data_IF_760021417588
#
_entry.id   IF_760021417588
#
_cell.length_a   1.000
_cell.length_b   1.000
_cell.length_c   1.000
_cell.angle_alpha   90.00
_cell.angle_beta   90.00
_cell.angle_gamma   90.00
#
_symmetry.space_group_name_H-M   'P 1'
#
loop_
_entity.id
_entity.type
_entity.pdbx_description
1 polymer ?
#
# COMPACT_ATOMS: atom_id res chain seq x y z
N UNK A 1 60.35 46.72 -32.72
CA UNK A 1 59.41 45.81 -32.30
C UNK A 1 58.81 45.79 -30.96
N UNK A 2 57.62 45.74 -30.55
CA UNK A 2 56.84 46.18 -29.47
C UNK A 2 56.26 44.55 -28.77
N UNK A 3 56.98 44.31 -27.56
CA UNK A 3 56.79 43.16 -26.95
C UNK A 3 56.06 44.07 -25.83
N UNK A 4 54.64 43.63 -25.86
CA UNK A 4 53.32 44.37 -24.83
C UNK A 4 53.24 42.92 -23.75
N UNK A 5 53.18 43.15 -22.53
CA UNK A 5 53.11 42.02 -21.25
C UNK A 5 51.64 42.22 -20.84
N UNK A 6 50.30 41.39 -21.56
CA UNK A 6 49.23 41.30 -20.85
C UNK A 6 49.20 40.28 -19.39
N UNK A 7 48.92 41.25 -18.05
CA UNK A 7 48.79 40.29 -17.25
C UNK A 7 47.10 40.66 -17.55
N UNK A 8 46.20 38.88 -17.28
CA UNK A 8 45.06 39.38 -16.36
C UNK A 8 44.75 37.59 -15.96
N UNK A 9 44.12 37.51 -14.72
CA UNK A 9 42.76 36.69 -14.46
C UNK A 9 42.67 35.58 -14.59
N UNK A 10 43.23 34.71 -13.91
CA UNK A 10 42.98 33.31 -13.61
C UNK A 10 41.28 33.46 -13.21
N UNK A 11 40.11 33.65 -13.87
CA UNK A 11 38.88 33.04 -12.57
C UNK A 11 38.34 31.63 -12.63
N UNK A 12 38.86 31.09 -11.47
CA UNK A 12 38.67 30.14 -10.96
C UNK A 12 36.87 30.03 -10.59
N UNK A 13 36.26 28.93 -11.16
CA UNK A 13 34.71 28.64 -11.69
C UNK A 13 35.01 27.02 -10.65
N UNK A 14 34.44 27.51 -9.39
CA UNK A 14 34.32 26.59 -8.55
C UNK A 14 32.85 25.60 -8.78
N UNK A 15 32.76 24.71 -9.49
CA UNK A 15 31.77 23.82 -9.97
C UNK A 15 31.63 23.33 -8.62
N UNK A 16 30.02 23.69 -7.67
CA UNK A 16 29.62 22.85 -6.76
C UNK A 16 28.93 22.13 -7.42
N UNK A 17 29.09 20.28 -7.60
CA UNK A 17 29.08 19.53 -7.54
C UNK A 17 28.02 19.13 -6.62
N UNK A 18 26.64 19.76 -6.36
CA UNK A 18 25.35 18.92 -5.15
C UNK A 18 25.02 17.66 -5.96
N UNK A 19 25.68 16.84 -5.75
CA UNK A 19 25.07 15.13 -6.07
C UNK A 19 23.57 15.25 -4.82
N UNK A 20 22.58 15.88 -5.82
CA UNK A 20 21.39 15.65 -4.87
C UNK A 20 21.47 14.31 -5.48
N UNK A 21 21.33 12.86 -4.47
CA UNK A 21 21.01 11.49 -4.80
C UNK A 21 19.35 11.77 -4.87
N UNK A 22 18.29 11.97 -6.24
CA UNK A 22 17.60 11.40 -6.17
C UNK A 22 17.00 10.35 -5.74
N UNK A 23 16.20 10.15 -4.28
CA UNK A 23 15.96 8.99 -3.82
C UNK A 23 15.42 8.08 -5.01
N UNK A 24 15.71 7.00 -5.34
CA UNK A 24 15.32 6.12 -6.41
C UNK A 24 13.99 5.86 -6.21
N UNK A 25 13.07 6.09 -5.85
CA UNK A 25 11.52 6.37 -6.13
C UNK A 25 11.34 4.63 -7.11
N UNK A 26 11.22 3.54 -5.85
CA UNK A 26 11.08 2.47 -6.07
C UNK A 26 9.23 2.43 -6.55
N UNK A 27 8.81 1.71 -7.63
CA UNK A 27 7.85 0.67 -8.10
C UNK A 27 7.47 -0.50 -7.56
N UNK A 28 6.43 -0.97 -7.04
CA UNK A 28 6.10 -2.06 -6.25
C UNK A 28 4.68 -2.36 -7.19
N UNK A 29 4.84 -3.87 -7.04
CA UNK A 29 3.22 -4.23 -7.78
C UNK A 29 2.27 -5.02 -6.72
N UNK A 30 1.01 -4.95 -6.95
CA UNK A 30 0.40 -5.44 -5.89
C UNK A 30 -0.67 -5.65 -7.05
N UNK A 31 -0.97 -7.40 -6.91
CA UNK A 31 -2.24 -7.80 -7.54
C UNK A 31 -3.88 -7.73 -7.06
N UNK A 32 -4.38 -7.38 -7.73
CA UNK A 32 -6.13 -7.36 -6.95
C UNK A 32 -6.76 -8.70 -8.05
N UNK A 33 -7.14 -9.82 -7.09
CA UNK A 33 -6.88 -10.93 -7.23
C UNK A 33 -8.28 -11.48 -7.12
N UNK A 34 -8.96 -12.75 -8.39
CA UNK A 34 -10.09 -12.98 -8.11
C UNK A 34 -10.15 -14.54 -8.35
N UNK A 35 -9.83 -15.06 -7.58
CA UNK A 35 -9.67 -16.66 -7.60
C UNK A 35 -10.55 -17.26 -7.20
N UNK A 36 -11.22 -18.71 -8.23
CA UNK A 36 -12.00 -19.42 -8.30
C UNK A 36 -11.35 -20.39 -7.22
N UNK A 37 -12.57 -20.81 -6.13
CA UNK A 37 -12.09 -22.05 -4.88
C UNK A 37 -12.98 -22.98 -5.54
N UNK A 38 -12.50 -24.14 -5.14
CA UNK A 38 -13.48 -25.47 -5.66
C UNK A 38 -14.39 -25.66 -4.63
N UNK A 39 -15.56 -25.36 -4.87
CA UNK A 39 -16.65 -26.06 -3.65
C UNK A 39 -16.90 -24.73 -2.83
N UNK A 40 -16.64 -23.30 -3.67
CA UNK A 40 -17.00 -22.26 -2.67
C UNK A 40 -18.24 -21.80 -3.75
N UNK A 41 -19.25 -21.23 -3.31
CA UNK A 41 -19.94 -20.59 -4.17
C UNK A 41 -19.62 -18.79 -4.11
N UNK A 42 -18.92 -18.94 -3.87
CA UNK A 42 -18.08 -17.11 -3.84
C UNK A 42 -16.65 -17.11 -4.04
N UNK A 43 -15.84 -16.28 -4.63
CA UNK A 43 -14.83 -16.95 -5.03
C UNK A 43 -13.85 -15.83 -4.04
N UNK A 44 -12.60 -16.46 -3.95
CA UNK A 44 -11.79 -15.39 -2.67
C UNK A 44 -11.40 -14.07 -3.64
N UNK A 45 -11.05 -13.22 -3.03
CA UNK A 45 -10.77 -12.08 -3.34
C UNK A 45 -9.56 -10.91 -2.50
N UNK A 46 -8.30 -10.82 -2.96
CA UNK A 46 -7.83 -10.46 -2.71
C UNK A 46 -6.42 -9.69 -3.01
N UNK A 47 -5.42 -8.93 -2.30
CA UNK A 47 -4.59 -8.10 -3.08
C UNK A 47 -3.14 -8.86 -2.66
N UNK A 48 -2.45 -8.91 -3.46
CA UNK A 48 -1.02 -9.95 -3.55
C UNK A 48 0.05 -9.56 -3.89
N UNK A 49 0.95 -9.29 -3.06
CA UNK A 49 0.81 -9.61 -1.89
C UNK A 49 0.09 -8.44 -0.85
N UNK A 50 -0.42 -9.43 -0.05
CA UNK A 50 -1.95 -8.75 1.06
C UNK A 50 -0.55 -8.12 2.11
N UNK A 51 0.01 -7.84 2.57
CA UNK A 51 1.02 -7.06 3.72
C UNK A 51 2.46 -6.12 2.48
N UNK A 52 2.67 -5.36 2.76
CA UNK A 52 4.05 -5.33 1.94
C UNK A 52 4.61 -3.87 2.76
N UNK A 53 5.87 -4.30 2.59
CA UNK A 53 7.20 -2.87 3.49
C UNK A 53 7.45 -1.99 1.81
N UNK A 54 7.29 -0.60 1.93
CA UNK A 54 7.93 0.11 0.86
C UNK A 54 8.42 1.57 1.51
N UNK A 55 9.46 2.13 1.02
CA UNK A 55 9.99 3.40 1.61
C UNK A 55 9.30 4.74 1.22
N UNK A 56 9.18 5.71 2.00
CA UNK A 56 8.59 7.30 1.39
C UNK A 56 8.86 7.54 0.42
N UNK A 57 7.94 7.65 -0.58
CA UNK A 57 8.21 8.04 -1.84
C UNK A 57 8.23 7.00 -2.94
N UNK A 58 7.89 6.07 -2.66
CA UNK A 58 7.64 4.53 -3.17
C UNK A 58 6.54 5.09 -3.78
N UNK A 59 6.23 4.17 -4.85
CA UNK A 59 4.98 3.86 -5.80
C UNK A 59 4.47 2.37 -5.74
N UNK A 60 3.32 2.51 -5.57
CA UNK A 60 2.44 1.06 -5.49
C UNK A 60 1.68 0.99 -7.28
N UNK A 61 1.85 0.08 -7.97
CA UNK A 61 1.04 -0.50 -9.09
C UNK A 61 -0.25 -1.42 -8.74
N UNK A 62 -1.31 -0.85 -8.40
CA UNK A 62 -2.36 -1.82 -8.34
C UNK A 62 -2.75 -2.72 -9.40
N UNK A 63 -3.08 -3.61 -10.08
CA UNK A 63 -2.73 -4.00 -11.53
C UNK A 63 -4.10 -5.40 -11.26
N UNK A 64 -5.22 -4.91 -11.72
CA UNK A 64 -6.37 -5.92 -11.98
C UNK A 64 -5.99 -6.67 -11.97
N UNK A 65 -5.92 -8.41 -12.10
CA UNK A 65 -6.01 -9.51 -12.50
C UNK A 65 -7.80 -10.32 -12.30
N UNK A 66 -8.27 -9.58 -11.87
CA UNK A 66 -9.46 -10.04 -12.11
C UNK A 66 -10.78 -9.09 -11.64
N UNK A 67 -11.95 -9.22 -12.03
CA UNK A 67 -12.78 -7.95 -12.16
C UNK A 67 -13.60 -7.45 -10.86
N UNK A 68 -14.17 -6.15 -11.51
CA UNK A 68 -14.76 -5.37 -10.17
C UNK A 68 -13.76 -4.70 -8.73
N UNK A 69 -12.29 -4.64 -8.92
CA UNK A 69 -11.70 -4.34 -7.91
C UNK A 69 -11.10 -3.16 -7.74
N UNK A 70 -11.43 -2.33 -6.63
CA UNK A 70 -10.63 -0.85 -6.12
C UNK A 70 -9.74 -1.04 -5.28
N UNK A 71 -8.23 0.09 -4.62
CA UNK A 71 -7.63 -0.03 -4.06
C UNK A 71 -7.62 1.20 -3.22
N UNK A 72 -8.26 1.25 -2.09
CA UNK A 72 -8.79 2.41 -1.25
C UNK A 72 -8.58 2.58 0.14
N UNK A 73 -8.25 3.64 0.65
CA UNK A 73 -7.73 3.85 1.65
C UNK A 73 -8.78 3.32 2.91
N UNK A 74 -8.38 3.28 3.68
CA UNK A 74 -9.41 3.08 5.03
C UNK A 74 -9.41 4.87 5.83
N UNK A 75 -10.49 5.42 5.49
CA UNK A 75 -10.51 6.89 5.72
C UNK A 75 -11.69 7.66 6.21
N UNK A 76 -11.92 8.27 7.32
CA UNK A 76 -13.23 8.87 7.70
C UNK A 76 -14.15 9.37 6.94
N UNK A 77 -13.57 9.96 5.60
CA UNK A 77 -14.17 10.39 4.54
C UNK A 77 -14.88 9.80 3.68
N UNK A 78 -14.80 8.51 3.81
CA UNK A 78 -14.99 6.97 3.08
C UNK A 78 -16.04 6.59 4.19
N UNK A 79 -16.38 7.10 5.08
CA UNK A 79 -17.22 6.55 5.92
C UNK A 79 -16.58 5.21 6.67
N UNK A 80 -15.73 5.11 6.73
CA UNK A 80 -14.88 4.08 7.56
C UNK A 80 -13.90 4.54 8.51
N UNK A 81 -13.21 3.76 9.13
CA UNK A 81 -12.64 3.91 10.66
C UNK A 81 -11.04 4.70 10.05
N UNK A 82 -10.80 5.30 10.13
CA UNK A 82 -8.96 6.27 9.65
C UNK A 82 -7.86 5.72 10.14
N UNK A 83 -7.50 4.88 9.26
CA UNK A 83 -6.48 3.35 9.57
C UNK A 83 -5.26 3.89 8.74
N UNK A 84 -4.91 5.73 8.11
CA UNK A 84 -3.49 5.46 7.64
C UNK A 84 -2.80 6.89 8.64
N UNK A 85 -2.10 7.30 8.08
CA UNK A 85 -1.34 8.20 8.77
C UNK A 85 -1.86 9.70 9.40
N UNK A 86 -1.71 10.08 10.42
CA UNK A 86 -1.91 11.80 10.26
C UNK A 86 -1.27 12.43 9.11
N UNK A 87 -3.12 13.36 8.54
CA UNK A 87 -2.10 14.48 7.60
C UNK A 87 -2.51 13.84 6.31
N UNK A 88 -2.44 11.96 6.57
CA UNK A 88 -3.08 11.71 5.04
C UNK A 88 -4.13 11.92 4.59
N UNK A 89 -4.17 12.47 3.71
CA UNK A 89 -5.92 12.91 2.94
C UNK A 89 -6.89 11.22 2.02
N UNK A 90 -7.46 11.05 2.00
CA UNK A 90 -8.38 10.26 0.71
C UNK A 90 -7.74 9.79 0.00
N UNK A 91 -7.87 8.54 -0.76
CA UNK A 91 -7.55 8.20 -1.55
C UNK A 91 -8.32 6.78 -2.15
N UNK A 92 -8.77 6.33 -3.12
CA UNK A 92 -9.54 5.64 -3.72
C UNK A 92 -9.12 5.24 -5.24
N UNK A 93 -8.78 4.25 -5.79
CA UNK A 93 -8.50 4.25 -7.47
C UNK A 93 -10.39 4.34 -7.54
N UNK A 94 -11.14 4.33 -9.13
CA UNK A 94 -11.89 3.53 -9.78
C UNK A 94 -11.82 2.29 -9.92
N UNK A 95 -13.19 1.60 -10.20
CA UNK A 95 -13.11 0.14 -10.39
C UNK A 95 -12.00 0.58 -11.47
N UNK A 96 -10.86 -0.31 -11.40
CA UNK A 96 -9.76 -1.03 -12.53
C UNK A 96 -10.07 -2.32 -13.33
N UNK A 97 -9.92 -1.81 -14.79
CA UNK A 97 -10.70 -2.84 -15.39
C UNK A 97 -9.36 -3.99 -15.54
N UNK A 98 -9.90 -5.49 -15.80
CA UNK A 98 -8.63 -6.34 -15.89
C UNK A 98 -7.79 -6.13 -16.99
N UNK A 99 -6.71 -6.64 -16.27
CA UNK A 99 -5.26 -6.17 -17.13
C UNK A 99 -4.56 -4.76 -17.52
N UNK A 100 -5.37 -4.03 -16.53
CA UNK A 100 -5.04 -2.27 -16.44
C UNK A 100 -4.43 -2.31 -15.24
N UNK A 101 -3.78 -0.84 -14.63
CA UNK A 101 -3.44 -0.70 -13.30
C UNK A 101 -3.78 0.45 -13.35
N UNK A 102 -3.83 0.89 -11.68
CA UNK A 102 -3.86 1.72 -11.07
C UNK A 102 -2.56 2.19 -9.97
N UNK A 103 -2.12 3.75 -10.14
CA UNK A 103 -1.12 4.18 -9.41
C UNK A 103 -1.08 4.67 -8.29
N UNK A 104 -0.13 4.63 -7.44
CA UNK A 104 -0.81 5.90 -5.88
C UNK A 104 0.95 5.70 -5.30
N UNK A 105 1.29 6.88 -4.98
CA UNK A 105 2.81 7.32 -4.58
C UNK A 105 2.53 7.86 -2.84
N UNK A 106 2.91 6.99 -2.10
CA UNK A 106 3.23 6.95 -0.57
C UNK A 106 4.08 7.93 -0.14
N UNK A 107 3.78 9.01 0.38
CA UNK A 107 4.90 10.05 0.56
C UNK A 107 5.33 10.16 2.32
N UNK A 108 4.13 9.74 2.93
CA UNK A 108 3.97 9.69 4.94
C UNK A 108 4.46 8.51 5.10
N UNK A 109 5.17 8.34 6.20
CA UNK A 109 5.89 7.41 7.05
C UNK A 109 4.39 6.67 7.94
N UNK A 110 4.46 5.21 7.76
CA UNK A 110 3.49 4.56 8.96
C UNK A 110 2.60 3.72 8.52
N UNK A 111 1.48 3.38 9.04
CA UNK A 111 1.38 1.98 8.80
C UNK A 111 -0.03 2.85 7.62
N UNK A 112 -0.26 1.75 6.48
CA UNK A 112 -1.44 2.29 5.67
C UNK A 112 -2.49 0.84 5.53
N UNK A 113 -3.47 0.65 6.05
CA UNK A 113 -4.96 -0.14 5.60
C UNK A 113 -5.55 0.32 4.44
N UNK A 114 -5.52 -0.63 3.11
CA UNK A 114 -6.72 -0.09 2.01
C UNK A 114 -7.83 -1.74 2.04
N UNK A 115 -8.59 -0.85 1.23
CA UNK A 115 -9.86 -2.15 1.13
C UNK A 115 -10.02 -2.00 -0.33
N UNK A 116 -10.83 -3.12 -0.80
CA UNK A 116 -11.26 -3.34 -1.98
C UNK A 116 -13.17 -2.73 -1.93
N UNK A 117 -13.89 -1.78 -2.77
CA UNK A 117 -15.12 -1.62 -1.88
C UNK A 117 -16.50 -3.01 -2.51
N UNK A 118 -15.76 -3.12 -3.58
CA UNK A 118 -17.28 -4.44 -3.77
C UNK A 118 -16.80 -5.41 -2.96
N UNK A 119 -15.89 -5.73 -2.70
CA UNK A 119 -15.00 -7.47 -2.04
C UNK A 119 -14.75 -7.37 -0.42
N UNK A 120 -14.79 -6.01 0.26
CA UNK A 120 -14.26 -5.74 1.82
C UNK A 120 -15.42 -7.02 2.49
N UNK A 121 -16.83 -7.22 2.31
CA UNK A 121 -17.20 -8.16 2.76
C UNK A 121 -16.98 -9.56 2.85
N UNK A 122 -16.15 -9.83 1.85
CA UNK A 122 -15.37 -11.02 1.48
C UNK A 122 -13.98 -10.93 2.01
N UNK A 123 -13.44 -9.93 2.77
CA UNK A 123 -12.31 -10.05 3.20
C UNK A 123 -10.99 -8.90 2.64
N UNK A 124 -11.39 -8.61 1.40
CA UNK A 124 -10.70 -7.65 0.36
C UNK A 124 -10.17 -6.72 1.19
N UNK A 125 -8.54 -6.74 1.90
CA UNK A 125 -8.37 -5.50 2.11
C UNK A 125 -6.50 -6.19 2.75
N UNK A 126 -6.07 -4.84 2.81
CA UNK A 126 -4.24 -5.18 3.05
C UNK A 126 -3.70 -4.46 3.63
N UNK A 127 -2.39 -4.24 3.78
CA UNK A 127 -1.60 -3.43 4.71
C UNK A 127 -0.32 -3.19 4.34
N UNK A 128 0.47 -1.44 3.97
CA UNK A 128 1.44 -1.29 3.83
C UNK A 128 1.88 -0.37 4.68
N UNK A 129 3.11 -0.82 5.19
CA UNK A 129 3.85 -0.05 6.02
C UNK A 129 5.13 0.72 5.15
N UNK A 130 5.01 2.23 5.13
CA UNK A 130 5.82 2.61 4.52
C UNK A 130 7.02 3.64 5.36
N UNK A 131 7.64 2.98 5.52
CA UNK A 131 9.30 3.48 6.17
C UNK A 131 9.44 2.22 7.34
N UNK A 132 8.53 3.20 8.51
CA UNK A 132 8.28 2.42 9.89
C UNK A 132 6.66 2.06 9.93
N UNK A 133 6.50 1.55 10.88
CA UNK A 133 4.55 1.21 11.80
C UNK A 133 4.66 2.57 12.66
N UNK A 134 3.08 2.84 11.79
CA UNK A 134 2.54 4.29 13.07
C UNK A 134 1.50 4.52 12.76
N UNK A 135 1.28 5.34 13.35
CA UNK A 135 -0.22 5.76 13.22
C UNK A 135 -1.53 5.27 13.37
N UNK A 136 -2.58 5.61 12.65
CA UNK A 136 -4.01 4.72 13.33
C UNK A 136 -4.43 3.74 12.98
N UNK A 137 -3.53 3.02 12.20
CA UNK A 137 -3.59 1.51 11.67
C UNK A 137 -3.08 0.36 12.93
N UNK A 138 -1.86 1.21 13.75
CA UNK A 138 -1.22 -0.08 14.42
C UNK A 138 -2.68 0.14 16.24
N UNK A 139 -3.58 0.42 15.91
CA UNK A 139 -4.39 0.53 16.90
C UNK A 139 -5.01 -0.64 16.41
N UNK A 140 -5.99 -1.93 17.88
CA UNK A 140 -6.65 -3.35 17.52
C UNK A 140 -8.11 -2.87 16.44
N UNK A 141 -8.07 -3.87 15.55
CA UNK A 141 -9.75 -3.49 15.27
C UNK A 141 -10.94 -4.27 16.11
N UNK A 142 -11.30 -3.76 17.15
CA UNK A 142 -12.24 -4.38 17.88
C UNK A 142 -13.88 -4.38 17.26
N UNK A 143 -14.14 -4.23 16.22
CA UNK A 143 -15.43 -4.60 15.80
C UNK A 143 -15.22 -5.34 14.58
N UNK A 144 -14.73 -6.69 14.95
CA UNK A 144 -14.87 -7.84 14.03
C UNK A 144 -16.00 -8.44 13.39
N UNK A 145 -17.23 -7.85 13.97
CA UNK A 145 -18.92 -8.63 13.52
C UNK A 145 -18.56 -8.20 11.64
N UNK A 146 -19.13 -9.59 10.88
CA UNK A 146 -19.37 -9.24 9.60
C UNK A 146 -20.47 -8.19 9.37
N UNK A 147 -21.27 -7.37 9.99
CA UNK A 147 -22.03 -6.25 9.89
C UNK A 147 -21.20 -4.85 10.20
N UNK A 148 -19.91 -5.28 10.87
CA UNK A 148 -18.74 -3.95 11.04
C UNK A 148 -18.61 -3.36 10.54
N UNK A 149 -18.00 -2.13 10.47
CA UNK A 149 -17.40 -1.57 10.13
C UNK A 149 -16.39 -1.65 8.70
N UNK A 150 -15.90 -2.90 8.85
CA UNK A 150 -14.75 -3.75 8.28
C UNK A 150 -15.19 -4.99 7.74
N UNK A 151 -16.46 -5.45 7.86
CA UNK A 151 -16.86 -7.00 7.63
C UNK A 151 -16.07 -7.86 7.91
N UNK A 152 -15.69 -8.98 7.39
CA UNK A 152 -14.53 -10.27 6.78
C UNK A 152 -13.47 -9.30 6.88
N UNK A 153 -13.12 -8.05 6.26
CA UNK A 153 -11.44 -7.66 6.01
C UNK A 153 -11.19 -7.12 7.56
N UNK A 154 -11.95 -7.29 8.45
CA UNK A 154 -11.13 -6.90 10.04
C UNK A 154 -10.54 -8.63 9.98
N UNK A 155 -11.03 -9.79 10.08
CA UNK A 155 -10.30 -10.90 10.02
C UNK A 155 -8.65 -10.93 9.31
N UNK A 156 -9.16 -10.25 8.16
CA UNK A 156 -7.97 -10.63 7.86
C UNK A 156 -6.75 -9.32 7.52
N UNK A 157 -7.11 -8.38 8.41
CA UNK A 157 -6.21 -7.17 8.97
C UNK A 157 -5.69 -7.62 10.13
N UNK A 158 -6.31 -8.36 10.61
CA UNK A 158 -5.89 -8.75 12.13
C UNK A 158 -5.30 -9.98 12.36
N UNK A 159 -5.36 -10.41 10.94
CA UNK A 159 -4.20 -12.23 11.08
C UNK A 159 -3.08 -11.10 12.03
N UNK A 160 -2.11 -12.45 12.55
CA UNK A 160 -0.74 -12.03 13.00
C UNK A 160 -0.23 -11.92 11.85
N UNK A 161 0.06 -12.38 10.65
CA UNK A 161 0.98 -12.58 9.63
C UNK A 161 0.81 -11.01 9.10
N UNK A 162 -0.13 -9.87 9.68
CA UNK A 162 -0.39 -8.46 8.94
C UNK A 162 0.58 -7.99 10.38
N UNK A 163 0.80 -8.39 11.02
CA UNK A 163 1.43 -7.09 12.42
C UNK A 163 2.79 -6.03 11.42
N UNK A 164 2.58 -4.82 12.02
CA UNK A 164 3.73 -4.35 10.90
C UNK A 164 5.10 -4.75 11.42
N UNK A 165 5.33 -5.50 12.78
CA UNK A 165 6.35 -5.80 12.78
C UNK A 165 7.05 -7.19 12.16
N UNK A 166 6.10 -8.09 11.72
CA UNK A 166 6.30 -9.04 10.36
C UNK A 166 6.49 -8.83 9.03
N UNK A 167 5.43 -7.48 8.61
CA UNK A 167 6.08 -6.75 7.64
C UNK A 167 7.13 -6.31 7.08
N UNK A 168 7.62 -5.50 8.40
CA UNK A 168 8.61 -4.96 8.46
C UNK A 168 9.87 -6.05 8.22
N UNK A 169 9.84 -6.89 9.18
CA UNK A 169 11.16 -8.19 9.00
C UNK A 169 10.76 -8.89 7.63
N UNK A 170 9.66 -8.94 7.15
CA UNK A 170 10.00 -9.82 5.96
C UNK A 170 9.92 -9.23 4.66
N UNK A 171 9.31 -7.94 4.57
CA UNK A 171 9.72 -6.71 3.41
C UNK A 171 8.06 -7.49 2.73
N UNK A 172 7.49 -8.24 2.83
CA UNK A 172 5.88 -8.76 1.94
C UNK A 172 5.72 -9.59 2.58
N UNK A 173 4.27 -10.08 2.92
CA UNK A 173 3.24 -10.62 3.42
C UNK A 173 2.66 -11.17 2.12
N UNK A 174 2.50 -12.97 1.64
CA UNK A 174 1.30 -13.25 0.50
C UNK A 174 -0.11 -13.82 1.63
N UNK A 175 -0.99 -13.43 0.14
CA UNK A 175 -2.41 -14.14 0.85
C UNK A 175 -2.28 -15.21 0.96
N UNK A 176 -1.38 -16.60 0.78
CA UNK A 176 -1.29 -17.47 0.98
C UNK A 176 -0.57 -18.09 2.84
N UNK A 177 -0.70 -17.01 3.26
CA UNK A 177 0.48 -16.97 4.39
C UNK A 177 -0.96 -16.46 5.80
N UNK A 178 -1.92 -16.61 5.12
CA UNK A 178 -3.12 -15.57 5.80
C UNK A 178 -3.79 -16.76 6.60
N UNK A 179 -4.07 -16.75 7.85
CA UNK A 179 -4.87 -18.17 8.22
C UNK A 179 -5.99 -18.54 7.46
N UNK A 180 -6.15 -20.41 7.77
CA UNK A 180 -7.92 -19.96 6.90
C UNK A 180 -8.94 -19.49 7.47
N UNK A 181 -8.78 -19.08 8.83
CA UNK A 181 -9.98 -18.53 10.03
C UNK A 181 -10.63 -17.42 9.39
N UNK A 182 -9.15 -16.67 8.55
CA UNK A 182 -9.38 -15.23 8.59
C UNK A 182 -9.90 -15.09 7.01
N UNK A 183 -9.74 -16.10 6.33
CA UNK A 183 -10.35 -16.32 4.62
C UNK A 183 -11.91 -16.54 4.75
N UNK A 184 -12.32 -16.88 5.88
CA UNK A 184 -14.11 -17.57 5.87
C UNK A 184 -14.88 -16.22 5.59
N UNK A 185 -15.71 -17.56 4.24
CA UNK A 185 -16.68 -16.44 4.09
C UNK A 185 -17.74 -15.48 5.43
N UNK A 186 -18.53 -14.23 5.28
CA UNK A 186 -19.32 -14.34 6.26
C UNK A 186 -20.48 -15.22 6.77
N UNK A 187 -20.27 -15.50 8.22
CA UNK A 187 -21.40 -15.87 8.65
C UNK A 187 -21.29 -17.94 8.71
N UNK A 188 -20.11 -17.93 8.17
CA UNK A 188 -19.58 -18.65 8.42
C UNK A 188 -18.34 -19.20 9.47
#
# INVERSE_FOLDING_TARGET
>A
MKHVTHALFAALFTLMLGIGAALAQTTHEVMMVTEMIEGRPIPAFYFEPVGLLIQPGDTVRFVAAGPHHTATAYHGQHVKSHRVPEGVGPFSSPVVPVGDVWEHTFDGAGTYDLWCAPHEHYGMAMRIVVGEPGGPAMAPIDDRSPVGVYANAALVLSDPALDPAHILSNGSVSWAEISSDAKELPGQ
#
